data_IF_800237248428
#
_entry.id   IF_800237248428
#
_cell.length_a   1.000
_cell.length_b   1.000
_cell.length_c   1.000
_cell.angle_alpha   90.00
_cell.angle_beta   90.00
_cell.angle_gamma   90.00
#
_symmetry.space_group_name_H-M   'P 1'
#
loop_
_entity.id
_entity.type
_entity.pdbx_description
1 polymer ?
#
# COMPACT_ATOMS: atom_id res chain seq x y z
N UNK A 1 -4.13 11.16 -11.31
CA UNK A 1 -4.55 12.06 -10.84
C UNK A 1 -3.87 13.41 -12.51
N UNK A 2 -2.39 13.98 -12.43
CA UNK A 2 -2.12 14.80 -13.23
C UNK A 2 -2.44 14.69 -14.74
N UNK A 3 -2.74 13.45 -15.75
CA UNK A 3 -3.52 13.55 -17.04
C UNK A 3 -4.90 14.73 -16.72
N UNK A 4 -5.66 14.64 -16.02
CA UNK A 4 -7.02 15.02 -15.44
C UNK A 4 -6.87 16.52 -14.98
N UNK A 5 -5.91 17.17 -14.72
CA UNK A 5 -5.38 18.68 -14.21
C UNK A 5 -6.54 18.60 -12.58
N UNK A 6 -6.12 16.90 -11.61
CA UNK A 6 -7.05 16.99 -10.67
C UNK A 6 -6.44 16.62 -9.70
N UNK A 7 -5.91 17.25 -8.61
CA UNK A 7 -5.10 16.60 -7.03
C UNK A 7 -6.01 15.74 -6.46
N UNK A 8 -5.52 14.43 -6.06
CA UNK A 8 -6.58 13.69 -5.29
C UNK A 8 -6.09 13.58 -3.70
N UNK A 9 -6.70 13.25 -2.90
CA UNK A 9 -6.18 13.27 -1.56
C UNK A 9 -5.69 11.81 -1.54
N UNK A 10 -4.44 11.65 -0.72
CA UNK A 10 -3.76 10.50 -0.61
C UNK A 10 -3.20 10.16 0.89
N UNK A 11 -4.05 9.11 1.90
CA UNK A 11 -3.30 9.04 2.90
C UNK A 11 -2.91 7.32 3.10
N UNK A 12 -1.37 6.76 3.45
CA UNK A 12 -0.91 6.04 3.59
C UNK A 12 -0.62 5.72 4.86
N UNK A 13 -0.66 4.49 5.48
CA UNK A 13 -0.20 3.85 6.62
C UNK A 13 0.28 2.35 6.35
N UNK A 14 1.90 2.47 6.70
CA UNK A 14 2.33 0.59 7.04
C UNK A 14 2.10 -0.03 8.17
N UNK A 15 2.35 -0.89 8.39
CA UNK A 15 1.71 -2.28 10.03
C UNK A 15 2.36 -3.23 9.48
N UNK A 16 3.51 -3.72 10.35
CA UNK A 16 3.95 -4.91 10.55
C UNK A 16 3.04 -5.86 11.19
N UNK A 17 2.07 -5.63 11.82
CA UNK A 17 1.27 -6.70 12.42
C UNK A 17 0.14 -6.61 12.23
N UNK A 18 -0.72 -7.47 12.94
CA UNK A 18 -2.09 -7.90 12.52
C UNK A 18 -2.95 -7.62 14.14
N UNK A 19 -4.35 -7.51 14.20
CA UNK A 19 -4.80 -7.16 15.27
C UNK A 19 -4.32 -8.26 16.85
N UNK A 20 -3.63 -9.51 16.27
CA UNK A 20 -3.21 -10.13 17.43
C UNK A 20 -1.55 -10.06 17.93
N UNK A 21 -1.35 -9.26 17.24
CA UNK A 21 0.73 -8.70 17.56
C UNK A 21 1.17 -9.98 16.18
N UNK A 22 0.66 -10.33 15.80
CA UNK A 22 1.37 -11.50 14.91
C UNK A 22 2.23 -10.89 13.17
N UNK A 23 3.04 -11.45 12.95
CA UNK A 23 3.44 -11.29 11.90
C UNK A 23 2.92 -10.90 10.79
N UNK A 24 2.13 -9.44 10.03
CA UNK A 24 1.06 -9.50 9.07
C UNK A 24 1.68 -7.95 8.56
N UNK A 25 2.54 -7.88 7.76
CA UNK A 25 2.91 -7.03 7.15
C UNK A 25 1.67 -6.64 5.59
N UNK A 26 1.08 -5.01 6.36
CA UNK A 26 0.13 -4.50 5.16
C UNK A 26 0.09 -3.19 5.27
N UNK A 27 -0.95 -2.52 3.82
CA UNK A 27 -0.43 -1.58 3.97
C UNK A 27 -2.03 -1.18 3.66
N UNK A 28 -2.08 0.24 4.38
CA UNK A 28 -3.95 0.82 4.19
C UNK A 28 -3.01 2.38 3.78
N UNK A 29 -4.28 1.74 2.46
CA UNK A 29 -4.05 3.03 1.44
C UNK A 29 -5.71 3.44 1.37
N UNK A 30 -6.20 4.86 1.88
CA UNK A 30 -7.34 5.83 1.44
C UNK A 30 -6.79 6.62 0.32
N UNK A 31 -7.96 6.82 -0.83
CA UNK A 31 -7.49 7.78 -1.46
C UNK A 31 -9.15 8.58 -1.36
N UNK A 32 -9.61 9.49 -1.99
CA UNK A 32 -10.60 10.60 -2.39
C UNK A 32 -10.98 9.93 -3.47
N UNK A 33 -12.37 9.93 -3.66
CA UNK A 33 -13.32 9.42 -5.19
C UNK A 33 -13.31 11.09 -5.99
N UNK A 34 -12.48 11.49 -6.07
CA UNK A 34 -12.53 12.74 -6.53
C UNK A 34 -11.67 13.98 -5.98
N UNK A 35 -11.14 14.65 -6.18
CA UNK A 35 -10.21 16.06 -6.10
C UNK A 35 -10.06 17.37 -6.50
N UNK A 36 -9.17 18.13 -5.94
CA UNK A 36 -9.32 19.72 -6.57
C UNK A 36 -9.06 19.75 -7.58
N UNK A 37 -9.24 21.03 -8.84
CA UNK A 37 -8.58 21.09 -9.62
C UNK A 37 -7.56 22.44 -9.63
N UNK A 38 -6.91 22.65 -10.84
CA UNK A 38 -6.11 23.99 -10.92
C UNK A 38 -7.05 25.11 -10.45
N UNK A 39 -8.29 25.30 -10.61
CA UNK A 39 -9.36 26.19 -10.19
C UNK A 39 -9.72 26.10 -8.57
N UNK A 40 -9.56 25.19 -7.86
CA UNK A 40 -9.96 25.25 -7.08
C UNK A 40 -11.52 24.33 -6.47
N UNK A 41 -11.55 24.11 -7.63
CA UNK A 41 -13.05 23.31 -7.50
C UNK A 41 -13.03 22.14 -7.90
N UNK A 42 -13.72 21.08 -6.90
CA UNK A 42 -13.70 19.69 -6.78
C UNK A 42 -14.38 18.84 -7.60
N UNK A 43 -13.97 17.83 -8.40
CA UNK A 43 -14.22 17.27 -9.45
C UNK A 43 -14.25 15.64 -8.50
N UNK A 44 -15.49 14.82 -9.23
CA UNK A 44 -15.72 13.58 -8.67
C UNK A 44 -15.07 12.44 -9.50
N UNK A 45 -14.39 11.46 -9.09
CA UNK A 45 -13.91 10.44 -9.62
C UNK A 45 -14.14 9.24 -9.36
N UNK A 46 -14.33 8.31 -10.63
CA UNK A 46 -14.69 7.00 -10.15
C UNK A 46 -13.79 5.99 -10.54
N UNK A 47 -13.34 4.95 -10.01
CA UNK A 47 -12.13 4.09 -10.37
C UNK A 47 -12.91 2.77 -10.43
N UNK A 48 -12.65 2.10 -11.43
CA UNK A 48 -13.27 0.53 -11.86
C UNK A 48 -12.42 -0.31 -10.95
N UNK A 49 -13.01 -1.26 -10.08
CA UNK A 49 -12.55 -1.73 -8.73
C UNK A 49 -11.27 -2.66 -9.45
N UNK A 50 -11.62 -4.16 -10.11
CA UNK A 50 -10.69 -4.62 -10.86
C UNK A 50 -9.71 -4.32 -12.06
N UNK A 51 -9.63 -2.91 -12.53
CA UNK A 51 -8.78 -2.02 -12.76
C UNK A 51 -7.76 -1.34 -12.59
N UNK A 52 -8.12 -0.85 -10.70
CA UNK A 52 -7.35 -0.08 -10.26
C UNK A 52 -6.43 -1.54 -9.24
N UNK A 53 -7.35 -2.21 -9.01
CA UNK A 53 -6.61 -4.11 -8.79
C UNK A 53 -5.63 -4.00 -9.67
N UNK A 54 -5.83 -4.09 -11.05
CA UNK A 54 -4.40 -4.83 -11.63
C UNK A 54 -3.28 -3.35 -12.05
N UNK A 55 -3.56 -2.51 -12.04
CA UNK A 55 -2.82 -1.34 -11.86
C UNK A 55 -1.89 -0.99 -10.70
N UNK A 56 -2.43 -1.27 -9.51
CA UNK A 56 -1.81 -1.40 -8.07
C UNK A 56 -0.76 -2.13 -7.92
N UNK A 57 -1.10 -3.51 -8.61
CA UNK A 57 -0.08 -4.96 -8.74
C UNK A 57 1.30 -4.72 -9.42
N UNK A 58 1.15 -4.54 -10.82
CA UNK A 58 1.70 -3.73 -11.64
C UNK A 58 2.66 -2.71 -11.57
N UNK A 59 2.28 -1.42 -10.47
CA UNK A 59 2.85 -0.92 -9.82
C UNK A 59 3.97 -1.12 -9.03
N UNK A 60 3.49 -1.87 -7.94
CA UNK A 60 3.96 -2.46 -6.92
C UNK A 60 5.01 -3.34 -7.59
N UNK A 61 4.86 -4.41 -8.69
CA UNK A 61 5.62 -5.21 -8.98
C UNK A 61 6.80 -4.57 -9.90
N UNK A 62 6.51 -3.32 -10.68
CA UNK A 62 7.95 -2.37 -11.38
C UNK A 62 8.40 -1.80 -10.14
N UNK A 63 7.98 -1.15 -9.22
CA UNK A 63 8.97 -0.44 -8.28
C UNK A 63 9.61 -1.68 -7.25
N UNK A 64 9.09 -3.06 -7.01
CA UNK A 64 9.92 -3.43 -6.46
C UNK A 64 11.28 -4.28 -7.38
N UNK A 65 10.72 -4.45 -8.70
CA UNK A 65 11.72 -4.98 -9.66
C UNK A 65 12.95 -3.95 -9.65
N UNK A 66 12.78 -2.74 -9.39
CA UNK A 66 13.49 -1.10 -9.61
C UNK A 66 14.37 -1.58 -8.25
N UNK A 67 14.08 -1.88 -7.09
CA UNK A 67 14.69 -1.96 -6.04
C UNK A 67 15.90 -3.01 -5.67
N UNK A 68 16.36 -3.68 -6.68
CA UNK A 68 17.67 -4.93 -6.50
C UNK A 68 18.47 -4.55 -6.18
N UNK A 69 19.39 -3.18 -6.71
CA UNK A 69 20.30 -2.54 -6.59
C UNK A 69 20.14 -1.77 -4.68
N UNK A 70 18.97 -1.50 -4.60
CA UNK A 70 19.21 -0.22 -3.20
C UNK A 70 18.43 -0.94 -2.34
N UNK A 71 18.50 -2.94 -2.61
CA UNK A 71 17.88 -3.37 -1.50
C UNK A 71 18.97 -4.04 -0.96
N UNK A 72 19.28 -4.37 0.82
CA UNK A 72 20.03 -4.61 1.25
C UNK A 72 19.07 -6.49 1.69
N UNK A 73 19.45 -7.99 1.18
CA UNK A 73 19.34 -8.92 1.23
C UNK A 73 19.19 -9.18 2.18
N UNK A 74 18.00 -9.60 3.02
CA UNK A 74 18.42 -10.25 4.79
C UNK A 74 18.94 -11.39 4.62
N UNK A 75 19.51 -12.20 6.01
CA UNK A 75 20.53 -13.52 6.00
C UNK A 75 19.23 -14.42 5.53
N UNK A 76 17.93 -14.15 6.16
CA UNK A 76 17.04 -15.65 5.72
C UNK A 76 17.00 -15.50 4.11
N UNK A 77 16.85 -14.75 3.36
CA UNK A 77 16.89 -14.62 1.89
C UNK A 77 18.15 -15.04 1.02
N UNK A 78 19.50 -15.31 1.88
CA UNK A 78 20.68 -15.47 1.49
C UNK A 78 20.83 -16.44 -0.10
N UNK A 79 19.69 -17.15 -0.71
CA UNK A 79 19.67 -17.57 -1.50
C UNK A 79 18.83 -16.74 -2.83
N UNK A 80 18.91 -15.94 -2.67
CA UNK A 80 18.65 -14.57 -3.51
C UNK A 80 20.38 -14.22 -4.09
N UNK A 81 20.59 -14.35 -4.78
CA UNK A 81 22.11 -13.96 -4.78
C UNK A 81 22.50 -12.81 -6.24
N UNK A 82 21.61 -12.90 -7.10
CA UNK A 82 21.15 -12.37 -8.10
C UNK A 82 19.63 -11.39 -8.48
N UNK A 83 20.32 -10.39 -9.77
CA UNK A 83 18.95 -9.77 -10.20
C UNK A 83 17.99 -10.61 -10.26
N UNK A 84 17.67 -11.51 -11.15
CA UNK A 84 17.48 -12.37 -11.85
C UNK A 84 16.35 -13.42 -10.97
N UNK A 85 17.18 -13.74 -9.35
CA UNK A 85 16.39 -14.40 -8.41
C UNK A 85 15.87 -13.54 -7.73
N UNK A 86 16.15 -12.16 -7.80
CA UNK A 86 14.76 -11.68 -7.44
C UNK A 86 13.60 -11.04 -8.11
N UNK A 87 14.23 -11.11 -9.55
CA UNK A 87 12.88 -10.93 -10.48
C UNK A 87 12.37 -12.48 -10.31
N UNK A 88 12.58 -13.48 -10.13
CA UNK A 88 11.65 -14.33 -10.07
C UNK A 88 11.32 -14.47 -8.92
N UNK A 89 11.43 -13.97 -7.66
CA UNK A 89 11.00 -14.05 -6.68
C UNK A 89 9.34 -12.93 -7.40
N UNK A 90 10.03 -11.75 -7.40
CA UNK A 90 8.77 -10.74 -7.23
C UNK A 90 7.63 -10.83 -8.28
N UNK A 91 7.78 -11.85 -9.66
CA UNK A 91 7.22 -12.04 -10.04
C UNK A 91 6.49 -13.20 -9.64
N UNK A 92 6.80 -14.25 -9.00
CA UNK A 92 6.00 -15.26 -8.85
C UNK A 92 5.77 -15.15 -7.12
N UNK A 93 5.87 -14.20 -6.45
CA UNK A 93 5.56 -14.15 -4.97
C UNK A 93 4.42 -13.74 -4.78
N UNK A 94 2.92 -13.97 -3.97
CA UNK A 94 2.03 -13.71 -4.01
C UNK A 94 0.88 -15.00 -4.89
N UNK A 95 1.47 -15.32 -5.93
CA UNK A 95 0.39 -16.45 -7.02
C UNK A 95 -0.55 -15.57 -7.61
N UNK A 96 -1.59 -16.11 -7.84
CA UNK A 96 -2.72 -15.43 -8.41
C UNK A 96 -3.52 -14.56 -6.90
N UNK A 97 -3.28 -14.21 -5.84
CA UNK A 97 -3.89 -13.88 -4.82
C UNK A 97 -3.20 -12.97 -4.25
N UNK A 98 -2.91 -11.78 -4.71
CA UNK A 98 -3.06 -10.61 -4.04
C UNK A 98 -4.31 -10.35 -3.47
N UNK A 99 -4.65 -10.19 -1.76
CA UNK A 99 -5.70 -9.45 -1.04
C UNK A 99 -5.67 -8.52 -1.18
N UNK A 100 -6.17 -7.72 -2.62
CA UNK A 100 -6.58 -6.16 -2.23
C UNK A 100 -8.04 -6.26 -2.15
N UNK A 101 -8.48 -5.49 -0.63
CA UNK A 101 -9.73 -5.24 -0.30
C UNK A 101 -9.97 -3.76 -0.65
N UNK A 102 -10.69 -3.76 -1.12
CA UNK A 102 -11.18 -2.80 -1.92
C UNK A 102 -12.72 -2.42 -1.51
N UNK A 103 -12.25 -1.49 -0.07
CA UNK A 103 -13.81 -0.52 0.46
C UNK A 103 -14.77 -0.03 -0.07
N UNK A 104 -16.25 -0.25 0.26
CA UNK A 104 -17.28 0.73 -0.63
C UNK A 104 -16.89 2.14 -0.23
N UNK A 105 -16.99 3.13 -0.88
CA UNK A 105 -17.10 4.56 -0.29
C UNK A 105 -17.74 4.78 0.94
N UNK A 106 -17.28 5.66 1.95
CA UNK A 106 -17.56 6.19 2.92
C UNK A 106 -18.00 7.80 2.56
N UNK A 107 -19.56 8.12 3.15
CA UNK A 107 -20.16 9.32 3.15
C UNK A 107 -20.31 9.88 4.13
N UNK A 108 -19.38 9.52 4.95
CA UNK A 108 -19.50 9.92 6.72
C UNK A 108 -17.86 10.38 6.43
N UNK A 109 -17.17 11.83 7.13
CA UNK A 109 -16.06 12.23 7.24
C UNK A 109 -15.55 12.05 8.64
N UNK A 110 -16.42 12.13 9.30
CA UNK A 110 -15.93 11.95 10.40
C UNK A 110 -15.56 10.33 11.03
N UNK A 111 -16.29 9.54 10.40
CA UNK A 111 -15.57 8.19 10.61
C UNK A 111 -14.31 7.87 9.92
N UNK A 112 -14.46 8.39 8.32
CA UNK A 112 -12.75 8.61 7.64
C UNK A 112 -11.69 9.24 8.15
N UNK A 113 -12.09 10.57 9.10
CA UNK A 113 -10.73 10.94 10.11
C UNK A 113 -10.47 9.86 10.94
N UNK A 114 -11.82 9.38 11.95
CA UNK A 114 -11.41 8.29 13.13
C UNK A 114 -10.58 6.99 12.42
N UNK A 115 -10.90 6.87 11.00
CA UNK A 115 -10.46 5.32 10.41
C UNK A 115 -8.91 6.04 10.77
N UNK A 116 -8.03 7.01 9.97
CA UNK A 116 -7.11 7.53 9.54
C UNK A 116 -6.60 7.46 11.05
N UNK A 117 -6.94 8.15 12.08
CA UNK A 117 -6.54 8.71 13.51
C UNK A 117 -5.60 7.51 14.06
N UNK A 118 -6.89 6.37 13.95
CA UNK A 118 -6.50 5.28 14.28
C UNK A 118 -5.02 4.18 14.03
N UNK A 119 -4.83 4.25 12.68
CA UNK A 119 -3.92 3.87 12.15
C UNK A 119 -2.55 5.00 12.43
N UNK A 120 -2.82 6.22 12.42
CA UNK A 120 -1.37 7.14 13.23
C UNK A 120 -1.35 6.46 14.74
N UNK A 121 -1.98 6.13 15.67
CA UNK A 121 -1.92 5.33 17.05
C UNK A 121 -1.19 4.29 16.91
N UNK A 122 -1.01 3.64 16.09
CA UNK A 122 -0.61 2.27 15.96
C UNK A 122 1.19 2.35 15.22
N UNK A 123 1.90 2.19 16.22
CA UNK A 123 3.60 2.47 15.51
C UNK A 123 3.81 1.17 14.80
N UNK A 124 4.87 1.38 13.22
CA UNK A 124 4.76 0.16 12.05
C UNK A 124 5.59 -1.14 12.79
N UNK A 125 6.55 -0.91 13.86
CA UNK A 125 6.76 -2.13 14.55
C UNK A 125 5.72 -2.83 15.93
N UNK A 126 5.44 -4.37 16.26
CA UNK A 126 5.02 -4.67 17.53
C UNK A 126 5.45 -4.06 18.91
N UNK A 127 4.83 -3.80 19.45
CA UNK A 127 5.90 -3.65 21.13
C UNK A 127 6.23 -4.82 21.60
N UNK A 128 5.14 -6.06 20.91
CA UNK A 128 6.29 -7.45 21.12
C UNK A 128 7.82 -7.43 20.90
N UNK A 129 7.71 -7.23 19.68
CA UNK A 129 9.08 -7.27 18.81
C UNK A 129 10.40 -6.22 19.37
N UNK A 130 9.95 -5.21 20.00
CA UNK A 130 10.57 -4.01 20.88
C UNK A 130 10.89 -4.78 22.27
N UNK A 131 10.06 -5.52 22.88
CA UNK A 131 10.40 -6.39 24.38
C UNK A 131 11.93 -7.35 23.83
N UNK A 132 12.27 -7.74 22.62
CA UNK A 132 12.86 -9.13 22.13
C UNK A 132 14.27 -8.44 21.99
N UNK A 133 14.83 -6.98 22.34
CA UNK A 133 15.28 -6.28 21.64
C UNK A 133 16.28 -5.73 23.24
#
# INVERSE_FOLDING_TARGET
>A
GRRRGVEVGVFCAIHTYGRRLNWHPHIHVSVTLGGIDDAGVWKDLSFHPSALRRRWMWNVRQYLLSQWEHTTVPPENAHLQSENDWRHLVLNAGGQHWHIHLSKKTKNGKKTVNYLGRYLKKPPISGSRLAHY
#
